data_IF_527571634067
#
_entry.id   IF_527571634067
#
_cell.length_a   1.000
_cell.length_b   1.000
_cell.length_c   1.000
_cell.angle_alpha   90.00
_cell.angle_beta   90.00
_cell.angle_gamma   90.00
#
_symmetry.space_group_name_H-M   'P 1'
#
loop_
_entity.id
_entity.type
_entity.pdbx_description
1 polymer ?
#
# COMPACT_ATOMS: atom_id res chain seq x y z
N UNK A 1 -0.77 16.53 0.31
CA UNK A 1 -1.07 15.78 0.91
C UNK A 1 -0.70 14.87 1.90
N UNK A 2 -1.21 13.62 2.95
CA UNK A 2 -0.53 13.26 3.64
C UNK A 2 -0.25 12.33 3.64
N UNK A 3 0.76 11.71 3.77
CA UNK A 3 1.30 10.12 3.13
C UNK A 3 2.15 9.75 4.46
N UNK A 4 1.64 8.28 4.60
CA UNK A 4 2.63 7.10 5.19
C UNK A 4 3.25 6.00 4.78
N UNK A 5 4.06 6.45 4.23
CA UNK A 5 5.33 5.17 3.16
C UNK A 5 5.87 4.11 4.04
N UNK A 6 5.93 3.23 3.63
CA UNK A 6 7.00 1.72 3.87
C UNK A 6 5.89 1.45 5.45
N UNK A 7 5.01 1.14 5.11
CA UNK A 7 3.91 0.34 6.52
C UNK A 7 4.60 -1.13 5.91
N UNK A 8 4.72 -1.72 7.12
CA UNK A 8 5.66 -3.16 7.33
C UNK A 8 4.30 -3.94 7.42
N UNK A 9 3.71 -4.88 6.63
CA UNK A 9 2.32 -5.79 7.05
C UNK A 9 2.95 -6.91 6.03
N UNK A 10 2.07 -7.98 6.55
CA UNK A 10 2.06 -9.24 6.44
C UNK A 10 0.65 -10.11 6.03
N UNK A 11 0.55 -10.63 5.43
CA UNK A 11 -0.08 -11.69 4.50
C UNK A 11 -0.03 -13.17 4.10
N UNK A 12 -1.18 -13.71 3.62
CA UNK A 12 -0.89 -14.88 2.89
C UNK A 12 -1.45 -14.63 2.09
N UNK A 13 -0.29 -15.54 0.18
CA UNK A 13 -0.56 -15.88 -0.81
C UNK A 13 -1.89 -16.85 -1.17
N UNK A 14 -3.13 -16.54 -1.58
CA UNK A 14 -4.22 -17.48 -1.86
C UNK A 14 -3.91 -18.71 -2.14
N UNK A 15 -3.09 -18.77 -3.20
CA UNK A 15 -2.92 -19.88 -4.31
C UNK A 15 -2.04 -21.13 -3.39
N UNK A 16 -1.08 -20.73 -2.33
CA UNK A 16 -0.23 -21.64 -2.00
C UNK A 16 -0.18 -21.63 -0.42
N UNK A 17 -0.80 -20.54 0.74
CA UNK A 17 -1.02 -19.90 1.73
C UNK A 17 0.33 -20.13 2.34
N UNK A 18 1.09 -19.16 1.48
CA UNK A 18 2.53 -18.93 2.01
C UNK A 18 2.67 -17.72 2.21
N UNK A 19 3.18 -17.06 3.35
CA UNK A 19 3.75 -15.51 3.61
C UNK A 19 3.86 -14.82 2.41
N UNK A 20 3.27 -13.41 2.78
CA UNK A 20 3.88 -12.18 1.64
C UNK A 20 4.24 -11.37 2.87
N UNK A 21 5.15 -10.68 2.44
CA UNK A 21 5.98 -9.44 3.16
C UNK A 21 5.35 -8.22 2.35
N UNK A 22 4.81 -7.54 2.93
CA UNK A 22 4.23 -6.03 2.25
C UNK A 22 4.82 -4.41 2.62
N UNK A 23 5.45 -4.23 1.44
CA UNK A 23 5.55 -2.59 2.46
C UNK A 23 4.61 -1.89 1.50
N UNK A 24 4.00 -1.29 2.20
CA UNK A 24 2.75 -0.68 1.90
C UNK A 24 2.86 0.98 2.30
N UNK A 25 2.63 1.77 1.20
CA UNK A 25 2.76 3.23 1.22
C UNK A 25 1.05 3.83 0.90
N UNK A 26 0.43 4.67 1.85
CA UNK A 26 -1.01 5.16 1.84
C UNK A 26 -0.75 6.39 1.96
N UNK A 27 -1.71 7.06 1.20
CA UNK A 27 -1.58 8.33 0.94
C UNK A 27 -3.21 9.40 0.72
N UNK A 28 -3.53 10.28 1.20
CA UNK A 28 -4.43 10.55 0.96
C UNK A 28 -4.74 11.74 1.22
N UNK A 29 -5.33 12.84 0.53
CA UNK A 29 -5.64 14.46 0.79
C UNK A 29 -7.47 14.55 1.70
N UNK A 30 -6.69 14.93 2.72
CA UNK A 30 -8.31 15.38 3.99
C UNK A 30 -8.87 16.63 3.28
N UNK A 31 -9.94 16.33 4.16
CA UNK A 31 -11.44 17.65 3.74
C UNK A 31 -11.31 18.07 4.86
N UNK A 32 -12.28 17.82 5.63
CA UNK A 32 -12.21 18.42 7.56
C UNK A 32 -11.82 16.96 8.32
N UNK A 33 -11.43 15.69 8.04
CA UNK A 33 -11.17 14.75 8.50
C UNK A 33 -9.78 14.55 8.27
N UNK A 34 -9.06 14.53 9.82
CA UNK A 34 -7.59 13.95 9.69
C UNK A 34 -7.36 12.16 10.75
N UNK A 35 -6.96 11.62 9.71
CA UNK A 35 -6.98 10.58 10.48
C UNK A 35 -5.44 10.08 11.18
N UNK A 36 -5.71 9.51 12.34
CA UNK A 36 -4.23 9.81 13.48
C UNK A 36 -3.30 8.90 13.08
N UNK A 37 -2.10 9.06 13.59
CA UNK A 37 -0.85 8.90 11.92
C UNK A 37 -1.22 7.12 12.17
N UNK A 38 -1.00 6.76 13.73
CA UNK A 38 -0.86 5.11 13.78
C UNK A 38 -1.88 4.18 13.06
N UNK A 39 -3.12 5.07 12.78
CA UNK A 39 -4.23 4.36 12.61
C UNK A 39 -3.76 3.83 10.93
N UNK A 40 -3.25 4.86 10.06
CA UNK A 40 -2.90 4.40 8.57
C UNK A 40 -1.96 3.08 8.95
N UNK A 41 -0.75 2.64 9.49
CA UNK A 41 -0.51 1.56 9.28
C UNK A 41 -1.24 0.14 10.26
N UNK A 42 -2.05 0.84 11.28
CA UNK A 42 -3.08 -0.43 11.59
C UNK A 42 -4.24 -0.89 10.60
N UNK A 43 -4.84 -0.18 9.66
CA UNK A 43 -5.41 0.01 8.88
C UNK A 43 -4.69 -0.75 7.88
N UNK A 44 -3.32 -0.77 6.95
CA UNK A 44 -2.76 -1.57 5.95
C UNK A 44 -2.67 -2.85 6.84
N UNK A 45 -2.05 -2.95 8.04
CA UNK A 45 -1.98 -4.66 8.90
C UNK A 45 -3.60 -5.16 9.16
N UNK A 46 -4.31 -4.18 9.02
CA UNK A 46 -5.69 -5.16 9.38
C UNK A 46 -5.98 -5.58 8.40
N UNK A 47 -6.21 -4.74 7.21
CA UNK A 47 -6.41 -5.08 5.46
C UNK A 47 -5.80 -6.15 4.97
N UNK A 48 -4.04 -6.34 4.97
CA UNK A 48 -3.33 -7.42 4.54
C UNK A 48 -3.55 -8.62 5.83
N UNK A 49 -4.48 -8.96 6.06
CA UNK A 49 -4.15 -10.08 7.39
C UNK A 49 -5.34 -11.10 6.31
N UNK A 50 -4.19 -12.27 5.93
CA UNK A 50 -5.37 -13.17 5.91
C UNK A 50 -4.82 -13.91 4.36
N UNK A 51 -5.54 -14.54 3.56
CA UNK A 51 -5.32 -15.00 2.19
C UNK A 51 -5.74 -14.23 1.30
N UNK A 52 -5.30 -13.09 0.80
CA UNK A 52 -5.60 -12.57 -0.30
C UNK A 52 -4.72 -12.45 -1.48
N UNK A 53 -5.54 -11.58 -2.61
CA UNK A 53 -4.75 -11.12 -3.78
C UNK A 53 -3.87 -9.51 -3.45
N UNK A 54 -3.17 -8.93 -3.90
CA UNK A 54 -2.02 -7.72 -3.72
C UNK A 54 -2.66 -6.83 -4.24
N UNK A 55 -3.70 -7.44 -5.69
CA UNK A 55 -4.37 -6.29 -6.44
C UNK A 55 -5.91 -5.83 -5.39
N UNK A 56 -6.65 -6.96 -5.05
CA UNK A 56 -7.55 -6.49 -4.44
C UNK A 56 -7.45 -6.33 -2.75
N UNK A 57 -6.11 -6.20 -2.35
CA UNK A 57 -5.87 -5.68 -0.92
C UNK A 57 -5.45 -3.98 -1.33
N UNK A 58 -4.97 -3.33 -2.66
CA UNK A 58 -4.76 -2.80 -2.97
C UNK A 58 -5.59 -1.46 -3.70
N UNK A 59 -6.54 -2.50 -3.91
CA UNK A 59 -7.78 -1.31 -4.21
C UNK A 59 -8.44 -1.39 -3.03
N UNK A 60 -8.99 -2.53 -2.23
CA UNK A 60 -9.65 -2.22 -0.84
C UNK A 60 -9.20 -1.24 -0.01
N UNK A 61 -7.66 -0.70 0.14
CA UNK A 61 -7.25 -0.01 1.15
C UNK A 61 -7.37 1.70 0.46
N UNK A 62 -7.38 1.64 -0.89
CA UNK A 62 -7.51 2.85 -1.37
C UNK A 62 -8.76 3.47 -1.24
N UNK A 63 -10.33 2.33 -1.76
CA UNK A 63 -11.59 2.74 -1.30
C UNK A 63 -11.79 2.86 0.19
N UNK A 64 -11.40 2.25 1.27
CA UNK A 64 -11.53 2.55 2.57
C UNK A 64 -10.82 4.19 2.74
N UNK A 65 -9.69 4.29 1.97
CA UNK A 65 -9.21 5.93 2.15
C UNK A 65 -10.21 6.85 1.90
N UNK A 66 -10.24 6.14 0.79
CA UNK A 66 -11.31 7.29 0.03
C UNK A 66 -13.05 7.89 0.79
N UNK A 67 -13.59 6.77 0.75
CA UNK A 67 -15.03 6.06 1.34
C UNK A 67 -15.21 7.20 2.64
N UNK A 68 -14.43 6.33 3.34
CA UNK A 68 -14.63 6.35 4.99
C UNK A 68 -14.13 7.64 5.36
N UNK A 69 -12.77 7.89 5.00
CA UNK A 69 -12.69 9.57 5.27
C UNK A 69 -13.41 10.53 4.63
N UNK A 70 -13.55 10.33 3.60
CA UNK A 70 -14.43 11.11 2.51
C UNK A 70 -13.12 12.72 2.43
N UNK A 71 -12.31 12.20 1.96
CA UNK A 71 -11.45 12.21 1.28
C UNK A 71 -11.60 13.12 -0.06
N UNK A 72 -10.80 14.08 -0.47
CA UNK A 72 -10.87 14.65 -1.82
C UNK A 72 -10.13 13.53 -2.90
N UNK A 73 -9.27 12.63 -2.28
CA UNK A 73 -9.07 11.53 -2.90
C UNK A 73 -7.86 10.94 -1.99
N UNK A 74 -7.33 9.49 -2.73
CA UNK A 74 -6.30 8.81 -2.03
C UNK A 74 -5.45 8.14 -2.87
N UNK A 75 -4.44 7.42 -2.42
CA UNK A 75 -3.64 6.80 -3.39
C UNK A 75 -2.85 5.54 -2.24
N UNK A 76 -2.54 4.25 -3.27
CA UNK A 76 -1.52 3.57 -2.09
C UNK A 76 -0.77 2.95 -3.25
N UNK A 77 0.28 2.11 -2.49
CA UNK A 77 1.43 1.80 -3.19
C UNK A 77 2.04 0.50 -2.33
N UNK A 78 1.72 -0.18 -3.21
CA UNK A 78 2.19 -1.59 -2.35
C UNK A 78 3.49 -2.51 -3.09
N UNK A 79 4.46 -2.52 -2.59
CA UNK A 79 5.46 -3.82 -2.86
C UNK A 79 5.13 -4.96 -1.81
N UNK A 80 5.01 -5.98 -3.18
CA UNK A 80 4.93 -7.54 -2.08
C UNK A 80 6.01 -8.20 -2.35
N UNK A 81 6.47 -9.20 -1.54
CA UNK A 81 7.43 -10.17 -1.58
C UNK A 81 7.23 -11.98 -1.26
N UNK A 82 6.65 -12.38 -2.12
CA UNK A 82 5.43 -13.23 -1.98
C UNK A 82 6.42 -14.56 -2.27
N UNK A 83 5.98 -15.53 -0.57
CA UNK A 83 7.18 -16.90 -0.29
C UNK A 83 7.20 -17.64 -1.19
N UNK A 84 5.45 -17.93 -2.16
CA UNK A 84 5.44 -18.64 -3.22
C UNK A 84 5.93 -18.99 -4.51
N UNK A 85 7.24 -17.81 -4.90
CA UNK A 85 7.73 -17.20 -5.58
C UNK A 85 9.09 -17.72 -4.85
N UNK A 86 9.62 -16.96 -3.93
CA UNK A 86 10.75 -16.35 -3.31
C UNK A 86 11.61 -17.79 -2.31
N UNK A 87 10.93 -18.30 -1.85
CA UNK A 87 11.05 -19.79 -0.91
C UNK A 87 11.03 -21.36 -1.42
N UNK A 88 10.64 -21.34 -2.79
CA UNK A 88 10.30 -22.38 -3.63
C UNK A 88 9.81 -21.97 -4.94
N UNK A 89 10.10 -23.46 -5.70
CA UNK A 89 9.67 -23.43 -7.44
C UNK A 89 10.74 -22.72 -7.80
N UNK A 90 10.38 -21.77 -8.57
CA UNK A 90 11.26 -20.81 -9.37
C UNK A 90 12.28 -19.51 -8.81
N UNK A 91 12.28 -19.70 -7.07
CA UNK A 91 12.88 -19.33 -6.30
C UNK A 91 13.40 -17.61 -6.99
N UNK A 92 12.70 -16.57 -7.23
CA UNK A 92 12.55 -15.45 -7.43
C UNK A 92 13.02 -14.93 -6.43
N UNK A 93 14.16 -14.86 -5.37
CA UNK A 93 14.25 -14.50 -4.19
C UNK A 93 13.91 -12.87 -4.30
N UNK A 94 14.76 -12.03 -5.27
CA UNK A 94 14.30 -10.41 -5.50
C UNK A 94 13.38 -9.96 -6.27
N UNK A 95 12.29 -10.84 -6.60
CA UNK A 95 11.39 -10.38 -7.21
C UNK A 95 10.63 -9.70 -6.39
N UNK A 96 9.82 -8.67 -6.69
CA UNK A 96 8.86 -8.23 -5.83
C UNK A 96 7.23 -7.28 -6.95
N UNK A 97 6.41 -8.06 -6.68
CA UNK A 97 5.48 -7.25 -6.95
C UNK A 97 4.97 -5.75 -6.71
N UNK A 98 4.62 -5.50 -7.62
CA UNK A 98 4.34 -3.95 -7.22
C UNK A 98 2.92 -3.73 -7.98
N UNK A 99 2.33 -2.91 -6.94
CA UNK A 99 0.84 -2.71 -7.43
C UNK A 99 0.61 -1.38 -6.88
N UNK A 100 -0.14 -0.39 -7.70
CA UNK A 100 -0.87 0.63 -6.90
C UNK A 100 -2.15 0.71 -7.26
N UNK A 101 -2.78 2.04 -6.65
CA UNK A 101 -4.12 2.05 -6.88
C UNK A 101 -4.82 3.76 -6.48
N UNK A 102 -5.35 4.27 -6.95
CA UNK A 102 -5.92 5.77 -6.95
C UNK A 102 -7.11 6.22 -6.88
N UNK A 103 -7.96 7.41 -6.01
CA UNK A 103 -8.84 7.63 -6.64
C UNK A 103 -9.17 9.29 -6.46
N UNK A 104 -10.12 9.69 -6.67
CA UNK A 104 -10.72 10.97 -6.45
C UNK A 104 -9.05 12.04 -6.99
N UNK A 105 -8.65 13.24 -6.52
CA UNK A 105 -7.81 13.93 -7.47
C UNK A 105 -6.15 13.18 -7.53
N UNK A 106 -6.20 12.10 -7.15
CA UNK A 106 -5.04 11.22 -7.48
C UNK A 106 -4.85 10.47 -8.67
N UNK A 107 -6.28 10.93 -9.62
CA UNK A 107 -6.58 10.65 -10.83
C UNK A 107 -5.83 11.65 -12.14
N UNK A 108 -5.47 13.11 -11.26
CA UNK A 108 -5.07 13.99 -12.27
C UNK A 108 -3.31 13.77 -12.06
N UNK A 109 -2.74 13.60 -13.39
CA UNK A 109 -1.23 13.28 -13.49
C UNK A 109 -0.04 14.28 -12.63
N UNK A 110 -0.50 15.32 -12.05
CA UNK A 110 0.77 16.28 -11.59
C UNK A 110 0.16 15.99 -9.71
N UNK A 111 -0.75 15.65 -9.32
CA UNK A 111 -1.10 14.88 -7.82
C UNK A 111 -0.36 13.47 -7.99
N UNK A 112 -0.89 12.63 -8.84
CA UNK A 112 -0.15 11.12 -9.08
C UNK A 112 1.46 11.06 -9.55
N UNK A 113 1.94 12.37 -10.06
CA UNK A 113 3.64 11.82 -9.99
C UNK A 113 3.98 12.38 -8.59
N UNK A 114 3.45 13.43 -8.28
CA UNK A 114 4.04 14.00 -6.79
C UNK A 114 3.59 12.62 -5.94
N UNK A 115 3.01 12.55 -5.69
CA UNK A 115 2.82 10.78 -4.99
C UNK A 115 3.57 9.82 -5.41
N UNK A 116 3.62 9.47 -6.48
CA UNK A 116 4.72 8.12 -6.95
C UNK A 116 6.39 8.71 -6.48
N UNK A 117 6.74 9.94 -6.98
CA UNK A 117 8.11 10.52 -6.41
C UNK A 117 8.28 10.39 -4.77
N UNK A 118 7.05 10.54 -3.75
CA UNK A 118 7.79 10.85 -3.06
C UNK A 118 7.65 9.27 -2.27
N UNK A 119 6.94 8.45 -3.03
CA UNK A 119 7.07 7.02 -2.30
C UNK A 119 8.01 6.23 -2.86
N UNK A 120 8.66 6.37 -3.95
CA UNK A 120 9.90 5.93 -4.38
C UNK A 120 11.02 6.74 -3.73
N UNK A 121 11.41 7.27 -3.62
CA UNK A 121 12.28 8.08 -2.99
C UNK A 121 12.75 7.09 -1.88
N UNK A 122 14.18 7.06 -2.40
CA UNK A 122 15.03 6.63 -1.07
C UNK A 122 14.42 6.77 0.42
N UNK A 123 14.80 6.09 1.35
CA UNK A 123 14.70 6.20 2.81
C UNK A 123 15.43 7.22 3.10
N UNK A 124 14.88 8.89 3.40
CA UNK A 124 15.46 9.58 4.08
C UNK A 124 16.31 9.75 5.40
N UNK A 125 17.62 9.29 5.15
CA UNK A 125 18.61 9.16 6.57
C UNK A 125 17.75 10.04 7.88
N UNK A 126 17.22 9.73 8.20
CA UNK A 126 17.18 10.84 9.94
C UNK A 126 18.30 11.29 10.66
N UNK A 127 19.19 11.83 10.51
CA UNK A 127 20.75 11.92 11.47
C UNK A 127 19.95 12.61 12.97
#
# INVERSE_FOLDING_TARGET
MVISKHNTAFGICPHHLLPVIYRISLAYIPTAKVLGLSKLSRLARLIARGPRLQEDLTHELADIMHDQLQSQGSAVYIEGLHMCMAARGVGAHEARLVTSGVRGVFLELATREEFLKLVLAPPTTLV
#
